data_IF_880551195716
#
_entry.id   IF_880551195716
#
_cell.length_a   1.000
_cell.length_b   1.000
_cell.length_c   1.000
_cell.angle_alpha   90.00
_cell.angle_beta   90.00
_cell.angle_gamma   90.00
#
_symmetry.space_group_name_H-M   'P 1'
#
loop_
_entity.id
_entity.type
_entity.pdbx_description
1 polymer ?
#
# COMPACT_ATOMS: atom_id res chain seq x y z
N UNK A 1 0.78 -11.09 -3.95
CA UNK A 1 1.46 -11.90 -3.66
C UNK A 1 0.86 -12.93 -2.87
N UNK A 2 1.15 -14.35 -2.67
CA UNK A 2 0.57 -15.41 -2.21
C UNK A 2 0.93 -15.16 -0.59
N UNK A 3 0.36 -15.16 0.36
CA UNK A 3 0.59 -15.37 1.60
C UNK A 3 0.08 -16.61 2.40
N UNK A 4 0.72 -17.01 3.55
CA UNK A 4 -0.03 -18.06 4.89
C UNK A 4 0.72 -17.81 6.08
N UNK A 5 -0.17 -17.95 6.74
CA UNK A 5 0.07 -17.94 8.39
C UNK A 5 0.82 -19.45 9.23
N UNK A 6 1.71 -19.26 9.18
CA UNK A 6 3.31 -20.44 9.95
C UNK A 6 3.53 -20.52 11.01
N UNK A 7 4.03 -21.23 11.77
CA UNK A 7 4.28 -21.05 13.15
C UNK A 7 5.72 -21.35 12.81
N UNK A 8 6.92 -20.91 13.64
CA UNK A 8 8.06 -21.51 13.70
C UNK A 8 9.12 -20.87 15.20
N UNK A 9 9.59 -22.00 15.57
CA UNK A 9 9.94 -21.96 16.70
C UNK A 9 8.66 -21.39 17.75
N UNK A 10 7.76 -21.75 17.81
CA UNK A 10 6.82 -21.41 18.61
C UNK A 10 6.08 -20.25 18.36
N UNK A 11 6.70 -19.77 17.38
CA UNK A 11 6.22 -18.20 17.41
C UNK A 11 5.32 -17.79 15.91
N UNK A 12 4.05 -17.40 15.65
CA UNK A 12 3.53 -17.04 14.43
C UNK A 12 4.38 -16.49 13.27
N UNK A 13 4.33 -16.39 12.12
CA UNK A 13 5.52 -16.20 10.93
C UNK A 13 4.49 -16.05 9.99
N UNK A 14 4.65 -14.87 9.19
CA UNK A 14 3.70 -14.71 7.56
C UNK A 14 5.11 -15.50 6.92
N UNK A 15 4.14 -16.58 5.96
CA UNK A 15 4.93 -17.50 4.67
C UNK A 15 4.68 -16.74 3.65
N UNK A 16 5.77 -15.44 2.72
CA UNK A 16 5.44 -15.47 1.66
C UNK A 16 5.76 -16.31 0.46
N UNK A 17 4.65 -16.54 -0.51
CA UNK A 17 5.26 -17.49 -1.72
C UNK A 17 6.08 -16.73 -2.75
N UNK A 18 7.71 -17.25 -2.83
CA UNK A 18 8.14 -16.91 -4.45
C UNK A 18 7.55 -16.15 -5.72
N UNK A 19 6.99 -15.02 -6.26
CA UNK A 19 6.24 -14.70 -6.99
C UNK A 19 6.71 -14.38 -8.37
N UNK A 20 8.27 -14.70 -8.54
CA UNK A 20 8.68 -14.60 -9.56
C UNK A 20 8.84 -16.04 -10.12
N UNK A 21 8.46 -16.00 -11.80
CA UNK A 21 8.22 -16.99 -12.51
C UNK A 21 9.85 -17.57 -12.48
N UNK A 22 9.73 -18.82 -13.63
CA UNK A 22 10.88 -19.08 -13.92
C UNK A 22 11.48 -17.98 -14.73
N UNK A 23 13.14 -17.96 -14.66
CA UNK A 23 13.60 -16.76 -15.67
C UNK A 23 13.60 -15.49 -15.61
N UNK A 24 12.41 -15.27 -14.48
CA UNK A 24 12.34 -13.64 -14.07
C UNK A 24 13.66 -13.41 -12.94
N UNK A 25 13.93 -11.64 -13.16
CA UNK A 25 14.44 -11.12 -12.36
C UNK A 25 14.26 -10.51 -11.50
N UNK A 26 14.18 -9.94 -10.14
CA UNK A 26 13.61 -8.46 -9.96
C UNK A 26 14.55 -7.75 -9.81
N UNK A 27 14.16 -6.21 -10.02
CA UNK A 27 14.75 -5.18 -9.79
C UNK A 27 14.03 -4.50 -8.88
N UNK A 28 14.65 -4.13 -7.96
CA UNK A 28 13.35 -3.16 -6.89
C UNK A 28 13.27 -1.83 -7.49
N UNK A 29 12.48 -1.29 -6.74
CA UNK A 29 12.54 0.57 -7.22
C UNK A 29 13.67 1.39 -6.95
N UNK A 30 14.11 1.24 -5.84
CA UNK A 30 15.79 1.21 -5.44
C UNK A 30 16.72 1.48 -6.75
N UNK A 31 16.80 0.36 -7.53
CA UNK A 31 17.46 0.21 -8.64
C UNK A 31 17.84 0.94 -9.48
N UNK A 32 16.09 2.02 -9.66
CA UNK A 32 16.22 2.87 -10.82
C UNK A 32 16.54 4.52 -10.40
N UNK A 33 16.98 4.35 -9.08
CA UNK A 33 17.48 5.59 -8.60
C UNK A 33 18.80 6.12 -8.77
N UNK A 34 19.64 6.89 -9.66
CA UNK A 34 20.89 6.97 -9.63
C UNK A 34 21.43 7.58 -8.29
N UNK A 35 20.82 8.14 -7.68
CA UNK A 35 20.96 8.61 -6.01
C UNK A 35 21.00 8.15 -4.86
N UNK A 36 20.68 6.57 -5.11
CA UNK A 36 20.23 6.23 -4.30
C UNK A 36 21.57 5.51 -3.38
N UNK A 37 21.47 6.35 -1.81
CA UNK A 37 22.20 5.94 -0.96
C UNK A 37 22.83 4.53 -0.83
N UNK A 38 23.57 3.67 -1.12
CA UNK A 38 23.58 2.77 -0.24
C UNK A 38 24.61 2.66 0.63
N UNK A 39 23.61 2.47 1.88
CA UNK A 39 23.64 2.61 3.45
C UNK A 39 23.38 1.27 3.93
N UNK A 40 24.63 0.58 4.20
CA UNK A 40 24.17 -0.59 4.82
C UNK A 40 23.22 -1.43 5.93
N UNK A 41 22.52 -0.04 6.54
CA UNK A 41 21.61 0.10 7.85
C UNK A 41 20.65 0.10 7.84
N UNK A 42 20.06 1.32 7.01
CA UNK A 42 18.62 1.67 6.88
C UNK A 42 18.19 2.04 5.62
N UNK A 43 16.96 1.85 5.33
CA UNK A 43 16.35 2.05 4.23
C UNK A 43 16.12 3.87 4.05
N UNK A 44 16.62 4.29 3.47
CA UNK A 44 16.99 6.11 3.48
C UNK A 44 15.93 6.37 2.55
N UNK A 45 15.03 6.78 2.09
CA UNK A 45 14.56 7.23 1.33
C UNK A 45 14.68 8.31 0.08
N UNK A 46 14.91 7.84 -0.89
CA UNK A 46 15.61 8.64 -2.35
C UNK A 46 14.90 9.92 -2.49
N UNK A 47 16.37 10.85 -2.44
CA UNK A 47 15.95 12.41 -2.73
C UNK A 47 14.82 12.41 -3.68
N UNK A 48 13.87 13.21 -3.71
CA UNK A 48 12.97 13.28 -4.76
C UNK A 48 11.93 11.83 -5.02
N UNK A 49 11.57 11.19 -3.75
CA UNK A 49 10.55 10.24 -4.19
C UNK A 49 9.62 10.79 -4.48
N UNK A 50 8.98 11.32 -5.86
CA UNK A 50 7.85 11.30 -6.29
C UNK A 50 7.38 10.64 -7.24
N UNK A 51 5.40 11.02 -7.25
CA UNK A 51 5.11 10.03 -8.17
C UNK A 51 5.70 10.81 -9.41
N UNK A 52 5.89 11.73 -10.00
CA UNK A 52 7.06 11.99 -11.51
C UNK A 52 7.77 11.32 -11.48
N UNK A 53 8.46 10.71 -10.53
CA UNK A 53 9.72 9.99 -10.68
C UNK A 53 9.71 8.73 -10.67
N UNK A 54 8.85 8.06 -10.34
CA UNK A 54 8.57 6.77 -10.23
C UNK A 54 7.70 6.26 -11.73
N UNK A 55 6.74 7.35 -12.22
CA UNK A 55 6.26 7.53 -13.62
C UNK A 55 6.98 6.99 -14.20
N UNK A 56 8.10 7.67 -14.59
CA UNK A 56 9.22 8.20 -15.62
C UNK A 56 9.84 6.79 -15.57
N UNK A 57 9.91 5.83 -14.68
CA UNK A 57 10.37 4.67 -14.42
C UNK A 57 9.69 3.62 -15.08
N UNK A 58 8.61 3.81 -14.83
CA UNK A 58 7.43 2.95 -15.36
C UNK A 58 6.71 2.73 -16.52
N UNK A 59 6.31 3.87 -17.35
CA UNK A 59 5.55 4.56 -18.12
C UNK A 59 6.16 3.64 -19.63
N UNK A 60 7.94 4.09 -19.51
CA UNK A 60 8.59 3.12 -20.73
C UNK A 60 8.12 2.11 -20.91
N UNK A 61 7.44 1.23 -20.00
CA UNK A 61 7.09 -0.58 -19.86
C UNK A 61 5.69 -0.12 -19.71
N UNK A 62 4.55 0.78 -20.09
CA UNK A 62 3.25 0.75 -20.50
C UNK A 62 2.58 0.11 -19.24
N UNK A 63 3.40 0.66 -17.84
CA UNK A 63 2.96 0.44 -16.24
C UNK A 63 2.37 1.38 -15.55
N UNK A 64 2.06 2.00 -16.13
CA UNK A 64 1.57 3.57 -15.72
C UNK A 64 0.29 3.42 -14.69
N UNK A 65 -0.94 2.35 -15.47
CA UNK A 65 -1.76 1.39 -14.55
C UNK A 65 -1.52 1.37 -13.40
N UNK A 66 -0.67 -0.03 -13.29
CA UNK A 66 0.40 -0.52 -12.26
C UNK A 66 0.48 0.41 -11.17
N UNK A 67 1.12 1.32 -11.59
CA UNK A 67 1.99 2.50 -10.63
C UNK A 67 0.36 3.22 -9.89
N UNK A 68 -0.43 3.57 -10.81
CA UNK A 68 -1.81 4.00 -10.13
C UNK A 68 -2.51 2.94 -9.20
N UNK A 69 -2.96 1.63 -9.37
CA UNK A 69 -3.73 0.63 -8.73
C UNK A 69 -2.55 0.24 -7.69
N UNK A 70 -1.48 0.38 -7.24
CA UNK A 70 -0.28 0.42 -6.21
C UNK A 70 -0.93 1.78 -4.70
N UNK A 71 -1.56 3.01 -5.94
CA UNK A 71 -1.14 4.20 -4.80
C UNK A 71 -2.97 3.86 -4.36
N UNK A 72 -3.35 4.06 -5.08
CA UNK A 72 -5.26 3.22 -4.58
C UNK A 72 -5.22 1.94 -3.27
N UNK A 73 -4.01 1.09 -3.91
CA UNK A 73 -4.24 0.13 -2.88
C UNK A 73 -3.06 0.67 -1.63
N UNK A 74 -2.33 1.33 -1.70
CA UNK A 74 -1.92 1.93 -0.69
C UNK A 74 -2.74 3.00 0.18
N UNK A 75 -3.87 4.01 -0.36
CA UNK A 75 -4.31 4.62 0.28
C UNK A 75 -5.51 3.63 0.58
N UNK A 76 -5.75 2.95 0.35
CA UNK A 76 -6.83 1.86 0.91
C UNK A 76 -6.38 1.49 2.10
N UNK A 77 -5.47 0.70 2.15
CA UNK A 77 -4.65 -0.14 3.84
C UNK A 77 -4.02 0.89 4.36
N UNK A 78 -4.03 2.17 3.86
CA UNK A 78 -3.23 2.86 4.64
C UNK A 78 -1.64 2.76 5.11
N UNK A 79 -1.19 2.46 4.10
CA UNK A 79 0.61 1.66 3.75
C UNK A 79 1.37 3.10 4.37
N UNK A 80 1.77 3.03 5.45
CA UNK A 80 3.26 4.46 5.28
C UNK A 80 4.08 4.10 4.77
N UNK A 81 4.71 2.82 4.40
CA UNK A 81 6.14 2.09 4.14
C UNK A 81 6.29 2.16 2.66
N UNK A 82 5.64 2.52 1.85
CA UNK A 82 6.03 2.38 0.14
C UNK A 82 7.31 3.20 -0.36
N UNK A 83 7.97 3.22 0.78
CA UNK A 83 9.47 3.42 0.17
C UNK A 83 10.17 2.60 -1.32
N UNK A 84 11.43 3.11 -1.96
CA UNK A 84 11.86 2.49 -3.26
C UNK A 84 11.88 0.91 -3.45
N UNK A 85 12.19 0.25 -2.01
CA UNK A 85 12.75 -1.01 -1.85
C UNK A 85 11.23 -2.13 -1.93
N UNK A 86 10.42 -1.72 -1.08
CA UNK A 86 9.15 -1.77 -1.03
C UNK A 86 8.01 -1.99 -2.44
N UNK A 87 8.62 -1.84 -4.01
CA UNK A 87 8.06 -2.29 -5.54
C UNK A 87 8.99 -2.55 -6.15
N UNK A 88 9.10 -3.35 -7.42
CA UNK A 88 9.86 -3.32 -8.23
C UNK A 88 9.26 -3.90 -9.41
N UNK A 89 10.08 -4.14 -10.49
CA UNK A 89 10.12 -4.40 -11.77
C UNK A 89 10.42 -6.04 -11.72
N UNK A 90 9.71 -6.77 -12.21
CA UNK A 90 10.24 -8.18 -12.95
C UNK A 90 10.46 -8.31 -14.34
N UNK A 91 11.55 -8.87 -14.64
CA UNK A 91 12.17 -8.89 -15.76
C UNK A 91 12.23 -9.91 -16.49
N UNK A 92 11.77 -10.55 -17.75
CA UNK A 92 11.97 -11.59 -18.18
C UNK A 92 12.31 -11.39 -19.99
N UNK A 93 13.16 -11.85 -20.49
CA UNK A 93 13.67 -11.28 -21.81
C UNK A 93 13.03 -9.61 -21.89
N UNK A 94 12.28 -9.70 -22.99
CA UNK A 94 11.54 -8.22 -23.12
C UNK A 94 10.32 -7.77 -22.64
N UNK A 95 9.86 -8.63 -21.85
CA UNK A 95 8.80 -8.26 -20.75
C UNK A 95 9.23 -7.99 -19.46
N UNK A 96 8.25 -6.93 -19.06
CA UNK A 96 8.39 -6.67 -17.93
C UNK A 96 6.91 -6.33 -17.29
N UNK A 97 6.96 -6.24 -15.95
CA UNK A 97 5.75 -6.26 -15.30
C UNK A 97 5.74 -5.85 -13.76
N UNK A 98 4.81 -4.97 -13.16
CA UNK A 98 5.37 -4.83 -12.05
C UNK A 98 4.85 -5.71 -10.77
N UNK A 99 6.24 -5.82 -10.11
CA UNK A 99 6.05 -6.96 -8.66
C UNK A 99 4.91 -7.33 -8.38
N UNK A 100 4.48 -8.36 -7.78
CA UNK A 100 2.83 -8.15 -6.69
C UNK A 100 3.50 -7.70 -5.84
N UNK A 101 2.57 -6.79 -5.05
CA UNK A 101 2.93 -5.70 -4.19
C UNK A 101 3.06 -6.54 -2.53
N UNK A 102 4.37 -6.08 -1.82
CA UNK A 102 5.01 -6.79 -0.75
C UNK A 102 5.09 -5.85 0.24
N UNK A 103 5.62 -6.13 1.61
CA UNK A 103 6.11 -5.41 2.55
C UNK A 103 4.75 -4.16 2.95
N UNK A 104 3.64 -5.02 3.50
CA UNK A 104 3.12 -4.51 3.67
C UNK A 104 2.71 -3.89 5.10
N UNK A 105 3.42 -4.40 6.49
CA UNK A 105 3.71 -4.39 7.31
C UNK A 105 3.23 -2.87 8.32
N UNK A 106 3.35 -1.85 7.62
CA UNK A 106 3.42 -0.15 7.96
C UNK A 106 1.67 -0.13 7.45
N UNK A 107 0.72 -1.18 7.64
CA UNK A 107 -0.67 -1.22 7.43
C UNK A 107 -1.74 -1.34 7.94
N UNK A 108 -3.44 -0.81 7.73
CA UNK A 108 -3.86 -1.11 8.52
C UNK A 108 -4.06 -0.86 10.36
N UNK A 109 -3.46 0.48 10.47
CA UNK A 109 -2.81 0.79 12.06
C UNK A 109 -1.99 -0.14 12.73
N UNK A 110 -0.98 -0.81 12.03
CA UNK A 110 -0.13 -1.54 12.60
C UNK A 110 0.37 -1.03 13.85
N UNK A 111 0.85 0.00 14.28
CA UNK A 111 1.92 0.08 15.71
C UNK A 111 0.68 0.74 16.38
N UNK A 112 -0.61 0.40 16.39
CA UNK A 112 -1.87 0.54 17.32
C UNK A 112 -1.74 -0.32 18.28
N UNK A 113 -1.60 -0.19 19.50
CA UNK A 113 -2.19 -1.22 20.62
C UNK A 113 -3.83 -1.02 20.77
N UNK A 114 -3.91 -2.13 21.48
CA UNK A 114 -5.17 -2.59 21.96
C UNK A 114 -6.51 -1.08 22.49
N UNK A 115 -5.77 -0.33 23.29
CA UNK A 115 -6.67 0.56 24.46
C UNK A 115 -6.75 1.87 23.12
N UNK A 116 -5.68 2.05 22.26
CA UNK A 116 -5.45 3.02 21.58
C UNK A 116 -6.65 2.76 20.47
N UNK A 117 -6.89 1.73 19.66
CA UNK A 117 -7.81 1.22 18.93
C UNK A 117 -9.25 1.24 19.92
N UNK A 118 -9.84 0.61 20.68
CA UNK A 118 -10.48 1.29 21.54
C UNK A 118 -10.72 2.32 21.79
N UNK A 119 -10.37 2.94 22.76
CA UNK A 119 -10.50 4.45 22.13
C UNK A 119 -10.65 5.54 20.82
N UNK A 120 -9.99 5.03 19.71
CA UNK A 120 -10.07 5.25 18.35
C UNK A 120 -11.69 5.06 18.05
N UNK A 121 -12.11 3.91 17.90
CA UNK A 121 -13.46 3.00 17.92
C UNK A 121 -14.80 3.87 18.73
N UNK A 122 -14.16 4.47 19.83
CA UNK A 122 -15.20 4.77 20.84
C UNK A 122 -15.63 6.10 20.43
N UNK A 123 -14.43 6.73 19.31
CA UNK A 123 -14.87 8.59 19.27
C UNK A 123 -15.39 8.63 17.88
N UNK A 124 -16.48 9.04 17.03
CA UNK A 124 -16.20 9.22 15.62
C UNK A 124 -14.96 10.19 15.27
N UNK A 125 -15.08 11.01 15.64
CA UNK A 125 -14.03 12.19 15.38
C UNK A 125 -12.57 12.06 15.36
N UNK A 126 -12.18 10.68 16.12
CA UNK A 126 -11.38 10.31 16.52
C UNK A 126 -10.93 9.52 15.76
N UNK A 127 -11.78 8.55 15.39
CA UNK A 127 -11.51 7.63 13.98
C UNK A 127 -11.47 8.37 12.64
N UNK A 128 -12.46 9.43 12.46
CA UNK A 128 -12.11 10.40 11.21
C UNK A 128 -10.95 10.93 10.69
N UNK A 129 -10.35 11.19 12.21
CA UNK A 129 -8.91 12.20 12.04
C UNK A 129 -7.84 11.05 11.89
N UNK A 130 -7.89 9.66 12.21
CA UNK A 130 -7.19 8.87 11.92
C UNK A 130 -6.98 8.29 10.70
N UNK A 131 -8.61 8.37 10.08
CA UNK A 131 -8.73 7.96 8.23
C UNK A 131 -8.09 8.87 7.87
N UNK A 132 -7.58 10.23 8.03
CA UNK A 132 -7.30 11.09 7.05
C UNK A 132 -6.04 11.31 7.54
N UNK A 133 -4.95 10.86 8.50
CA UNK A 133 -3.40 10.66 8.85
C UNK A 133 -2.73 10.21 8.09
N UNK A 134 -3.25 8.52 7.02
CA UNK A 134 -2.62 8.14 6.64
C UNK A 134 -1.53 8.52 5.66
N UNK A 135 -0.30 8.92 5.93
CA UNK A 135 0.82 9.74 5.40
C UNK A 135 1.17 8.43 4.15
N UNK A 136 1.79 9.32 2.74
CA UNK A 136 2.22 8.30 1.81
C UNK A 136 3.74 9.17 2.00
N UNK A 137 4.60 7.82 1.81
CA UNK A 137 6.38 8.21 1.24
C UNK A 137 6.63 8.62 -0.41
N UNK A 138 5.41 8.28 -1.02
CA UNK A 138 5.04 9.08 -2.18
C UNK A 138 4.87 10.65 -2.25
N UNK A 139 5.62 11.32 -2.81
CA UNK A 139 4.98 12.26 -2.60
C UNK A 139 4.65 13.41 -4.25
N UNK A 140 3.63 14.58 -4.31
CA UNK A 140 4.05 14.93 -5.71
C UNK A 140 4.83 16.24 -5.54
N UNK A 141 5.49 16.89 -4.81
CA UNK A 141 6.88 17.48 -4.79
C UNK A 141 7.80 17.47 -3.82
N UNK A 142 9.17 17.67 -4.00
CA UNK A 142 9.93 17.01 -3.01
C UNK A 142 10.26 18.13 -1.65
N UNK A 143 10.42 17.05 -0.62
CA UNK A 143 9.95 17.81 0.33
C UNK A 143 9.26 17.76 1.28
N UNK A 144 7.75 18.21 0.73
CA UNK A 144 7.09 17.92 1.05
C UNK A 144 6.20 16.80 1.47
N UNK A 145 5.76 16.05 2.78
CA UNK A 145 5.15 15.44 3.31
C UNK A 145 3.64 15.58 3.21
N UNK A 146 2.92 14.30 2.63
CA UNK A 146 1.45 14.24 1.62
C UNK A 146 0.92 12.90 2.66
N UNK A 147 -0.64 13.54 3.00
CA UNK A 147 -1.18 12.18 3.27
C UNK A 147 -1.92 11.68 1.88
N UNK A 148 -2.43 10.14 1.70
CA UNK A 148 -2.69 9.81 1.04
C UNK A 148 -3.69 10.02 0.10
N UNK A 149 -4.90 10.77 0.66
CA UNK A 149 -5.89 11.49 -0.22
C UNK A 149 -5.33 12.50 -0.91
N UNK A 150 -4.38 13.49 -0.28
CA UNK A 150 -4.00 14.91 -0.97
C UNK A 150 -3.26 14.36 -2.18
N UNK A 151 -2.28 13.37 -2.42
CA UNK A 151 -1.67 12.82 -3.10
C UNK A 151 -3.06 11.99 -4.23
N UNK A 152 -3.69 11.49 -3.98
CA UNK A 152 -4.68 10.94 -5.17
C UNK A 152 -5.29 12.49 -5.80
N UNK A 153 -5.81 13.29 -4.93
CA UNK A 153 -5.95 14.52 -5.31
C UNK A 153 -5.05 15.24 -6.40
N UNK A 154 -4.04 14.93 -5.73
CA UNK A 154 -2.99 16.09 -6.53
C UNK A 154 -2.52 15.40 -8.27
N UNK A 155 -2.71 13.87 -8.21
CA UNK A 155 -2.67 12.98 -8.94
C UNK A 155 -3.77 13.40 -10.49
N UNK A 156 -4.91 13.34 -9.97
CA UNK A 156 -6.15 13.06 -10.55
C UNK A 156 -5.83 14.31 -11.46
N UNK A 157 -5.68 15.62 -11.37
CA UNK A 157 -5.39 16.80 -12.17
C UNK A 157 -4.84 16.24 -13.44
N UNK A 158 -4.24 15.28 -13.13
CA UNK A 158 -2.93 14.91 -14.51
C UNK A 158 -2.99 13.45 -15.43
N UNK A 159 -3.79 12.07 -14.38
CA UNK A 159 -4.29 11.36 -14.66
C UNK A 159 -5.50 10.80 -14.28
N UNK A 160 -6.41 11.58 -13.89
CA UNK A 160 -8.23 11.52 -13.77
C UNK A 160 -8.78 9.84 -14.47
N UNK A 161 -8.63 9.35 -15.47
CA UNK A 161 -9.30 8.42 -16.16
C UNK A 161 -8.22 7.01 -15.80
N UNK A 162 -7.08 7.62 -15.28
CA UNK A 162 -6.42 6.06 -15.29
C UNK A 162 -6.31 5.73 -13.60
N UNK A 163 -6.81 6.74 -12.72
CA UNK A 163 -7.51 6.47 -11.14
C UNK A 163 -8.76 6.07 -11.19
N UNK A 164 -9.57 6.91 -12.29
CA UNK A 164 -10.73 5.88 -12.35
C UNK A 164 -11.07 4.78 -12.46
N UNK A 165 -9.98 3.72 -13.61
CA UNK A 165 -9.84 2.66 -14.10
C UNK A 165 -9.16 1.95 -12.47
N UNK A 166 -8.42 2.12 -11.78
CA UNK A 166 -7.85 2.02 -10.59
C UNK A 166 -8.65 1.68 -9.56
N UNK A 167 -9.89 3.10 -9.54
CA UNK A 167 -10.54 2.78 -8.39
C UNK A 167 -11.68 1.55 -8.73
N UNK A 168 -11.88 1.19 -9.77
CA UNK A 168 -12.97 0.53 -9.91
C UNK A 168 -12.37 -0.99 -9.50
N UNK A 169 -11.04 -1.52 -9.77
CA UNK A 169 -10.73 -2.47 -8.77
C UNK A 169 -11.28 -2.76 -7.20
N UNK A 170 -11.04 -1.57 -6.41
CA UNK A 170 -11.47 -1.12 -4.99
C UNK A 170 -12.76 -1.36 -5.05
N UNK A 171 -13.92 -0.48 -6.42
CA UNK A 171 -15.32 -0.51 -6.20
C UNK A 171 -15.64 -1.83 -5.79
N UNK A 172 -15.39 -3.16 -6.49
CA UNK A 172 -16.16 -4.23 -6.94
C UNK A 172 -15.51 -4.98 -5.74
N UNK A 173 -15.04 -4.12 -4.60
CA UNK A 173 -14.89 -5.32 -3.44
C UNK A 173 -15.88 -4.70 -2.25
N UNK A 174 -16.83 -6.07 -2.31
CA UNK A 174 -18.06 -5.57 -0.94
C UNK A 174 -17.49 -5.86 0.30
N UNK A 175 -18.28 -5.67 1.04
CA UNK A 175 -18.02 -5.90 2.47
C UNK A 175 -18.52 -7.23 3.27
N UNK A 176 -19.26 -7.92 1.94
CA UNK A 176 -18.85 -9.28 2.46
C UNK A 176 -17.71 -9.83 2.09
N UNK A 177 -17.09 -9.91 1.84
CA UNK A 177 -15.57 -10.25 0.89
C UNK A 177 -14.75 -10.17 1.64
N UNK A 178 -14.18 -8.47 2.34
CA UNK A 178 -13.44 -7.61 3.27
C UNK A 178 -14.18 -8.50 4.48
N UNK A 179 -15.01 -8.64 5.03
CA UNK A 179 -14.94 -9.47 6.37
C UNK A 179 -14.67 -11.05 6.25
N UNK A 180 -15.18 -11.66 5.04
CA UNK A 180 -14.53 -12.87 5.00
C UNK A 180 -12.89 -12.93 5.15
N UNK A 181 -12.12 -12.27 4.78
CA UNK A 181 -10.91 -12.00 4.40
C UNK A 181 -10.17 -12.13 5.81
N UNK A 182 -10.93 -11.01 6.77
CA UNK A 182 -10.14 -10.81 7.99
C UNK A 182 -10.82 -11.98 8.92
N UNK A 183 -11.82 -12.66 8.55
CA UNK A 183 -12.01 -13.82 9.60
C UNK A 183 -10.90 -15.08 9.43
N UNK A 184 -10.35 -15.01 8.21
CA UNK A 184 -9.20 -16.03 8.43
C UNK A 184 -7.84 -15.71 9.14
N UNK A 185 -7.49 -14.48 9.61
CA UNK A 185 -7.05 -14.47 10.44
C UNK A 185 -7.33 -15.21 11.69
N UNK A 186 -6.28 -16.06 12.30
CA UNK A 186 -6.74 -16.76 13.62
C UNK A 186 -6.87 -16.00 14.59
N UNK A 187 -7.67 -16.56 16.03
CA UNK A 187 -8.10 -15.19 16.81
C UNK A 187 -7.16 -15.19 17.74
N UNK A 188 -6.19 -15.92 18.08
CA UNK A 188 -4.92 -15.88 18.94
C UNK A 188 -4.17 -14.69 18.26
N UNK A 189 -4.07 -14.34 17.11
CA UNK A 189 -3.06 -13.34 16.35
C UNK A 189 -4.12 -12.30 16.01
N UNK A 190 -5.54 -11.77 15.89
CA UNK A 190 -6.12 -10.85 15.87
C UNK A 190 -7.95 -11.03 17.08
N UNK A 191 -7.38 -10.11 17.71
CA UNK A 191 -8.31 -9.92 18.72
C UNK A 191 -10.16 -9.24 17.64
N UNK A 192 -11.41 -9.72 18.15
CA UNK A 192 -12.59 -9.25 17.50
C UNK A 192 -12.80 -7.72 17.06
N UNK A 193 -11.99 -6.87 18.31
CA UNK A 193 -12.02 -5.11 18.29
C UNK A 193 -10.80 -4.74 17.01
N UNK A 194 -9.80 -5.47 17.21
CA UNK A 194 -9.15 -5.63 15.67
C UNK A 194 -9.66 -5.98 14.48
N UNK A 195 -10.52 -6.64 14.73
CA UNK A 195 -10.86 -7.16 13.56
C UNK A 195 -11.95 -5.83 12.69
N UNK A 196 -12.73 -5.81 13.68
CA UNK A 196 -13.83 -5.16 14.01
C UNK A 196 -13.24 -3.45 13.39
N UNK A 197 -12.31 -2.88 13.96
CA UNK A 197 -10.75 -1.51 13.55
C UNK A 197 -10.93 -1.80 12.07
N UNK A 198 -10.13 -2.80 11.69
CA UNK A 198 -9.73 -2.86 10.35
C UNK A 198 -10.76 -3.54 9.18
N UNK A 199 -11.98 -3.61 9.37
CA UNK A 199 -12.80 -3.89 8.76
C UNK A 199 -13.62 -2.05 8.38
N UNK A 200 -13.80 -1.54 9.62
CA UNK A 200 -14.30 -0.26 9.09
C UNK A 200 -13.06 0.63 8.44
N UNK A 201 -12.12 0.61 8.97
CA UNK A 201 -10.61 1.10 8.59
C UNK A 201 -11.18 1.06 6.64
N UNK A 202 -10.80 -0.12 6.49
CA UNK A 202 -11.21 -0.45 5.20
C UNK A 202 -12.61 0.05 4.51
N UNK A 203 -13.68 0.18 4.44
CA UNK A 203 -14.62 0.52 3.95
C UNK A 203 -14.55 2.39 4.19
N UNK A 204 -14.21 2.85 5.07
CA UNK A 204 -14.13 4.20 5.55
C UNK A 204 -13.42 4.82 4.06
N UNK A 205 -12.33 4.24 4.05
CA UNK A 205 -11.03 4.47 3.06
C UNK A 205 -11.41 4.24 1.73
N UNK A 206 -11.82 3.38 1.25
CA UNK A 206 -13.05 3.01 0.16
C UNK A 206 -13.82 4.09 0.02
N UNK A 207 -14.76 4.35 0.73
CA UNK A 207 -15.69 5.68 0.39
C UNK A 207 -14.66 6.78 0.27
N UNK A 208 -13.90 7.43 0.74
CA UNK A 208 -13.15 8.52 0.81
C UNK A 208 -12.76 8.64 -0.66
N UNK A 209 -11.71 7.37 -0.93
CA UNK A 209 -11.32 7.18 -2.38
C UNK A 209 -11.89 7.61 -3.77
N UNK A 210 -13.39 6.76 -3.32
CA UNK A 210 -14.28 6.98 -4.26
C UNK A 210 -14.96 8.34 -4.47
N UNK A 211 -15.01 8.98 -3.26
CA UNK A 211 -15.71 10.39 -3.63
C UNK A 211 -14.48 10.93 -4.47
N UNK A 212 -13.28 11.02 -4.05
CA UNK A 212 -12.25 11.80 -4.43
C UNK A 212 -12.05 11.38 -6.03
N UNK A 213 -12.27 10.17 -6.36
CA UNK A 213 -11.99 10.25 -7.51
C UNK A 213 -13.32 9.73 -8.53
N UNK A 214 -14.50 9.66 -8.01
CA UNK A 214 -15.38 10.38 -8.77
C UNK A 214 -15.91 11.75 -8.81
#
# INVERSE_FOLDING_TARGET
MQVDIGCCKGESVILAYNFLHPGEELNEGGDFFEDYPVDLGKPILVPGYTFMRIRTIVEPYGLLPDLLNMIIFDALVANSDRHQDNWGLCFKEDQVRLAPLYDHGSSLGWSLNEDRVRKIMSNNRMFEAFINRGMSLIRLEEGHKINHFNLITGIKNREDMGLRNATKTISAVNKDSVWNIIKLVPDDIMSDLRREFVFRLLLERKACIERLVN
#
